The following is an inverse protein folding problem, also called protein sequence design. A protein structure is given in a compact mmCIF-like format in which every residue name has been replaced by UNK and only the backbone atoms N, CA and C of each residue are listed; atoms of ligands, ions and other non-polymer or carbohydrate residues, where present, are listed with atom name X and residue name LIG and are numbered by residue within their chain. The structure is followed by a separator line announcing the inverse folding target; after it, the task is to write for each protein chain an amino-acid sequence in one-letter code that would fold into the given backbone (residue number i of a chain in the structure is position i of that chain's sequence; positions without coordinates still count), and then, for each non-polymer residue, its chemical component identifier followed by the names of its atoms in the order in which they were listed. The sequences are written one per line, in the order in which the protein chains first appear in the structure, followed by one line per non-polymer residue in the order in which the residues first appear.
data_IF_392222204952
#
_entry.id   IF_392222204952
#
_cell.length_a   1.000
_cell.length_b   1.000
_cell.length_c   1.000
_cell.angle_alpha   90.00
_cell.angle_beta   90.00
_cell.angle_gamma   90.00
#
_symmetry.space_group_name_H-M   'P 1'
#
loop_
_entity.id
_entity.type
_entity.pdbx_description
1 polymer ?
#
# COMPACT_ATOMS: atom_id res chain seq x y z
N UNK A 1 -19.42 15.01 -7.65
CA UNK A 1 -18.77 14.87 -6.66
C UNK A 1 -17.29 15.55 -7.30
N UNK A 2 -17.26 16.27 -6.22
CA UNK A 2 -15.92 17.06 -6.48
C UNK A 2 -14.66 16.32 -5.56
N UNK A 3 -13.81 15.63 -6.18
CA UNK A 3 -12.52 15.48 -5.79
C UNK A 3 -11.54 16.14 -5.71
N UNK A 4 -12.09 16.91 -4.38
CA UNK A 4 -11.08 17.58 -3.69
C UNK A 4 -9.63 16.83 -3.11
N UNK A 5 -8.45 16.74 -4.14
CA UNK A 5 -7.43 16.35 -3.30
C UNK A 5 -6.91 16.43 -1.57
N UNK A 6 -7.28 16.03 -0.73
CA UNK A 6 -7.22 16.18 0.61
C UNK A 6 -5.99 15.61 0.51
N UNK A 7 -4.82 16.48 1.54
CA UNK A 7 -3.37 15.94 1.93
C UNK A 7 -3.21 14.87 3.15
N UNK A 8 -4.28 14.39 3.48
CA UNK A 8 -4.54 13.25 4.58
C UNK A 8 -5.85 13.08 5.23
N UNK A 9 -5.87 12.12 5.66
CA UNK A 9 -7.11 11.25 6.41
C UNK A 9 -7.42 12.48 7.07
N UNK A 10 -6.85 13.32 8.26
CA UNK A 10 -7.62 14.50 8.44
C UNK A 10 -8.34 15.48 8.48
N UNK A 11 -7.95 15.84 6.79
CA UNK A 11 -8.63 16.94 6.03
C UNK A 11 -9.93 16.25 5.50
N UNK A 12 -10.13 15.11 5.16
CA UNK A 12 -11.15 14.53 4.83
C UNK A 12 -12.23 14.00 5.52
N UNK A 13 -11.32 13.96 6.94
CA UNK A 13 -12.49 13.92 8.17
C UNK A 13 -13.34 15.38 9.13
N UNK A 14 -12.43 16.54 8.44
CA UNK A 14 -12.72 18.19 8.62
C UNK A 14 -13.71 18.04 7.51
N UNK A 15 -13.22 18.11 5.93
CA UNK A 15 -14.40 18.54 5.35
C UNK A 15 -16.14 17.47 5.37
N UNK A 16 -15.70 15.95 5.24
CA UNK A 16 -17.20 15.35 6.09
C UNK A 16 -17.61 16.03 7.08
N UNK A 17 -17.08 16.33 7.81
CA UNK A 17 -17.93 16.91 9.37
C UNK A 17 -18.68 18.05 9.49
N UNK A 18 -17.87 19.06 8.27
CA UNK A 18 -18.48 20.55 7.46
C UNK A 18 -19.35 20.11 6.96
N UNK A 19 -19.56 19.14 5.64
CA UNK A 19 -20.34 19.34 4.45
C UNK A 19 -21.58 18.36 4.61
N UNK A 20 -21.86 17.65 5.59
CA UNK A 20 -22.70 16.70 6.13
C UNK A 20 -23.59 17.11 6.94
N UNK A 21 -25.47 17.03 6.47
CA UNK A 21 -26.25 17.78 7.35
C UNK A 21 -26.54 16.27 8.15
N UNK A 22 -26.21 15.10 7.87
CA UNK A 22 -26.42 13.72 8.70
C UNK A 22 -25.07 12.99 9.01
N UNK A 23 -24.35 13.59 9.67
CA UNK A 23 -23.47 12.67 9.97
C UNK A 23 -23.17 11.14 10.18
N UNK A 24 -22.59 10.06 9.62
CA UNK A 24 -22.67 8.64 9.68
C UNK A 24 -21.02 8.28 9.72
N UNK A 25 -20.42 7.68 10.93
CA UNK A 25 -19.47 6.66 10.15
C UNK A 25 -19.49 6.02 9.45
N UNK A 26 -20.40 5.30 9.34
CA UNK A 26 -20.25 4.24 7.97
C UNK A 26 -19.79 4.68 6.45
N UNK A 27 -20.65 5.63 6.46
CA UNK A 27 -20.71 6.59 5.76
C UNK A 27 -19.47 7.71 4.79
N UNK A 28 -19.25 7.65 6.31
CA UNK A 28 -17.81 8.21 5.76
C UNK A 28 -16.96 7.41 5.47
N UNK A 29 -16.53 6.17 6.25
CA UNK A 29 -15.78 4.74 5.57
C UNK A 29 -15.46 5.11 3.92
N UNK A 30 -16.96 4.38 3.45
CA UNK A 30 -17.64 4.30 2.28
C UNK A 30 -17.03 6.01 1.51
N UNK A 31 -17.25 6.48 1.59
CA UNK A 31 -17.12 7.84 1.23
C UNK A 31 -15.63 7.93 0.89
N UNK A 32 -14.68 7.62 1.83
CA UNK A 32 -13.31 7.99 1.88
C UNK A 32 -12.70 6.74 1.94
N UNK A 33 -12.87 5.45 1.13
CA UNK A 33 -12.13 4.29 1.27
C UNK A 33 -10.94 4.29 0.71
N UNK A 34 -10.73 5.30 -0.28
CA UNK A 34 -9.10 5.27 -0.91
C UNK A 34 -8.44 5.93 0.29
N UNK A 35 -8.85 6.55 1.25
CA UNK A 35 -7.71 7.06 1.96
C UNK A 35 -7.75 6.51 3.12
N UNK A 36 -8.96 5.76 3.64
CA UNK A 36 -8.87 3.92 4.51
C UNK A 36 -8.02 3.49 3.90
N UNK A 37 -8.25 2.72 3.29
CA UNK A 37 -7.48 1.18 2.54
C UNK A 37 -5.97 1.77 2.71
N UNK A 38 -5.35 3.41 2.06
CA UNK A 38 -3.86 3.30 2.12
C UNK A 38 -3.75 4.09 3.31
N UNK A 39 -4.19 3.82 4.29
CA UNK A 39 -3.33 4.08 5.44
C UNK A 39 -3.64 3.34 6.98
N UNK A 40 -4.60 1.76 6.65
CA UNK A 40 -4.76 0.80 7.69
C UNK A 40 -3.53 -0.25 7.57
N UNK A 41 -2.88 -0.38 8.51
CA UNK A 41 -1.24 -1.09 8.60
C UNK A 41 -1.75 -2.62 9.27
N UNK A 42 -2.72 -2.64 9.98
CA UNK A 42 -3.72 -3.91 10.22
C UNK A 42 -4.13 -4.91 10.07
N UNK A 43 -4.19 -6.10 10.08
CA UNK A 43 -5.03 -7.06 9.54
C UNK A 43 -6.03 -7.18 10.70
N UNK A 44 -6.21 -6.99 11.72
CA UNK A 44 -7.37 -6.93 12.81
C UNK A 44 -8.29 -5.88 12.45
N UNK A 45 -9.38 -6.13 11.75
CA UNK A 45 -10.79 -5.72 11.81
C UNK A 45 -11.22 -4.79 13.17
N UNK A 46 -11.08 -5.48 14.41
CA UNK A 46 -11.38 -5.35 15.65
C UNK A 46 -10.26 -3.33 16.01
N UNK A 47 -9.10 -3.72 15.64
CA UNK A 47 -8.44 -2.79 15.91
C UNK A 47 -8.43 -1.57 15.00
N UNK A 48 -9.01 -1.57 13.93
CA UNK A 48 -8.80 -0.83 12.81
C UNK A 48 -10.36 0.21 13.22
N UNK A 49 -11.36 -0.57 13.30
CA UNK A 49 -12.36 0.07 13.81
C UNK A 49 -12.38 0.98 14.89
N UNK A 50 -11.86 -0.01 15.49
CA UNK A 50 -11.75 1.11 16.82
C UNK A 50 -10.95 2.09 16.93
N UNK A 51 -9.69 2.07 16.00
CA UNK A 51 -8.83 3.75 15.91
C UNK A 51 -9.40 4.29 14.78
N UNK A 52 -10.26 4.23 13.54
CA UNK A 52 -10.75 4.74 12.75
C UNK A 52 -12.01 5.33 13.80
N UNK A 53 -12.94 4.49 14.32
CA UNK A 53 -13.78 5.40 14.95
C UNK A 53 -13.16 6.30 15.99
N UNK A 54 -12.79 6.14 17.07
CA UNK A 54 -12.10 7.17 17.71
C UNK A 54 -11.22 8.73 16.94
N UNK A 55 -10.37 8.21 15.98
CA UNK A 55 -9.82 9.54 15.11
C UNK A 55 -11.53 9.96 14.70
N UNK A 56 -12.53 9.57 14.07
CA UNK A 56 -13.67 10.26 13.61
C UNK A 56 -13.83 10.74 14.81
N UNK A 57 -14.73 10.15 16.10
CA UNK A 57 -15.35 10.94 17.48
C UNK A 57 -14.14 11.93 17.91
N UNK A 58 -13.01 11.82 17.58
CA UNK A 58 -12.05 12.68 18.35
C UNK A 58 -11.95 14.23 17.28
N UNK A 59 -12.36 13.95 15.85
CA UNK A 59 -12.02 15.43 15.24
C UNK A 59 -13.67 15.70 14.86
N UNK A 60 -14.82 15.11 15.00
CA UNK A 60 -16.12 15.45 15.30
C UNK A 60 -16.11 15.92 16.92
N UNK A 61 -15.75 15.91 17.93
CA UNK A 61 -15.45 16.47 19.39
C UNK A 61 -15.18 18.26 19.18
N UNK A 62 -13.86 18.30 18.13
CA UNK A 62 -13.47 19.64 17.72
C UNK A 62 -13.99 20.47 16.87
N UNK A 63 -14.55 19.83 16.00
CA UNK A 63 -15.67 20.48 15.12
C UNK A 63 -17.44 20.62 15.53
N UNK A 64 -17.69 20.13 16.46
CA UNK A 64 -18.86 20.17 16.24
C UNK A 64 -19.29 20.69 17.51
N UNK A 65 -20.92 21.61 18.11
CA UNK A 65 -21.14 21.78 19.28
C UNK A 65 -21.51 20.70 20.14
N UNK A 66 -21.17 20.76 21.47
CA UNK A 66 -21.39 19.74 21.81
C UNK A 66 -23.02 18.69 21.94
N UNK A 67 -23.96 19.38 21.77
CA UNK A 67 -25.54 18.58 21.52
C UNK A 67 -25.36 17.98 20.37
N UNK A 68 -25.03 18.22 18.86
CA UNK A 68 -24.79 17.40 17.82
C UNK A 68 -23.48 16.39 17.89
N UNK A 69 -22.06 16.42 18.84
CA UNK A 69 -21.77 15.43 18.97
C UNK A 69 -22.08 14.52 19.90
N UNK A 70 -22.75 14.63 20.95
CA UNK A 70 -23.25 13.93 21.81
C UNK A 70 -24.57 12.89 20.97
N UNK A 71 -25.19 13.25 19.99
CA UNK A 71 -26.00 12.78 19.13
C UNK A 71 -25.40 11.51 17.97
N UNK A 72 -24.18 11.99 17.45
CA UNK A 72 -23.40 11.65 16.44
C UNK A 72 -22.45 10.26 17.55
N UNK A 73 -21.96 10.89 18.85
CA UNK A 73 -21.16 9.38 19.06
C UNK A 73 -22.23 8.49 19.50
N UNK A 74 -23.66 8.63 20.07
CA UNK A 74 -24.77 7.60 20.36
C UNK A 74 -24.49 6.78 19.26
N UNK A 75 -24.78 7.53 17.64
CA UNK A 75 -25.06 6.54 16.60
C UNK A 75 -23.61 6.23 16.26
N UNK A 76 -22.81 6.46 16.19
CA UNK A 76 -21.35 5.97 15.94
C UNK A 76 -21.09 4.57 16.64
N UNK A 77 -21.34 4.53 18.11
CA UNK A 77 -21.71 3.44 18.97
C UNK A 77 -22.58 2.48 18.18
N UNK A 78 -24.02 2.76 17.84
CA UNK A 78 -24.98 2.04 17.36
C UNK A 78 -24.34 1.21 15.69
N UNK A 79 -23.62 2.15 15.14
CA UNK A 79 -23.46 1.40 13.63
C UNK A 79 -22.40 0.56 14.22
N UNK A 80 -21.12 0.82 14.91
CA UNK A 80 -20.17 0.02 15.40
C UNK A 80 -20.52 -1.25 15.71
N UNK A 81 -22.06 -1.46 16.25
CA UNK A 81 -22.84 -2.80 16.79
C UNK A 81 -23.20 -3.68 15.94
N UNK A 82 -23.19 -3.17 14.45
CA UNK A 82 -24.03 -3.57 13.15
C UNK A 82 -22.72 -5.00 12.39
N UNK A 83 -23.37 -5.87 11.98
CA UNK A 83 -22.31 -6.70 10.88
C UNK A 83 -21.72 -6.11 10.20
N UNK A 84 -22.39 -5.06 8.85
CA UNK A 84 -22.10 -4.61 7.98
C UNK A 84 -20.94 -3.83 8.27
N UNK A 85 -20.57 -3.08 9.40
CA UNK A 85 -19.06 -2.62 9.61
C UNK A 85 -17.82 -3.65 9.85
N UNK A 86 -18.35 -4.82 10.24
CA UNK A 86 -17.48 -6.23 10.31
C UNK A 86 -17.21 -6.01 9.04
N UNK A 87 -18.18 -6.61 7.98
CA UNK A 87 -17.93 -7.16 6.52
C UNK A 87 -17.63 -5.94 5.93
N UNK A 88 -17.19 -4.38 6.10
CA UNK A 88 -16.28 -3.72 5.24
C UNK A 88 -15.10 -4.06 5.51
N UNK A 89 -14.78 -4.14 7.19
CA UNK A 89 -13.23 -3.85 7.24
C UNK A 89 -12.62 -5.08 6.34
N UNK A 90 -13.51 -6.14 6.79
CA UNK A 90 -12.79 -7.71 5.96
C UNK A 90 -12.72 -7.88 4.50
N UNK A 91 -13.63 -6.85 3.79
CA UNK A 91 -13.47 -7.06 2.37
C UNK A 91 -12.53 -5.92 2.08
N UNK A 92 -12.03 -5.36 2.82
CA UNK A 92 -10.78 -3.70 2.64
C UNK A 92 -9.66 -4.55 3.18
N UNK A 93 -9.86 -5.22 4.28
CA UNK A 93 -7.99 -6.10 4.45
C UNK A 93 -8.04 -6.72 3.06
N UNK A 94 -8.96 -7.69 3.08
CA UNK A 94 -8.66 -8.98 1.67
C UNK A 94 -8.54 -8.13 0.73
N UNK A 95 -8.94 -6.76 0.22
CA UNK A 95 -8.98 -6.51 -0.92
C UNK A 95 -7.21 -6.01 -0.72
N UNK A 96 -6.84 -5.02 0.37
CA UNK A 96 -5.49 -4.78 0.62
C UNK A 96 -4.08 -5.95 0.51
N UNK A 97 -4.48 -7.39 0.88
CA UNK A 97 -3.61 -8.45 0.93
C UNK A 97 -3.70 -8.90 -0.43
N UNK A 98 -4.15 -8.82 -1.39
CA UNK A 98 -4.85 -9.13 -3.00
C UNK A 98 -3.77 -8.11 -3.83
N UNK A 99 -3.76 -6.88 -3.39
CA UNK A 99 -3.07 -5.89 -3.53
C UNK A 99 -1.23 -6.03 -3.38
N UNK A 100 -1.45 -6.21 -2.34
CA UNK A 100 -0.05 -6.46 -1.68
C UNK A 100 0.56 -7.93 -2.42
N UNK A 101 -0.03 -9.10 -2.84
CA UNK A 101 0.52 -10.03 -3.48
C UNK A 101 0.47 -10.13 -4.47
N UNK A 102 -0.37 -9.18 -5.25
CA UNK A 102 -0.12 -8.69 -6.76
C UNK A 102 1.16 -7.99 -7.18
N UNK A 103 1.44 -6.91 -5.80
CA UNK A 103 2.66 -6.20 -6.23
C UNK A 103 4.45 -7.03 -6.02
N UNK A 104 3.67 -8.39 -4.72
CA UNK A 104 5.03 -8.85 -4.94
C UNK A 104 5.32 -9.91 -5.70
N UNK A 105 4.72 -10.30 -6.61
CA UNK A 105 4.58 -11.08 -7.70
C UNK A 105 4.75 -10.16 -8.92
N UNK A 106 4.48 -8.75 -9.32
CA UNK A 106 5.25 -8.35 -9.70
C UNK A 106 6.53 -7.80 -9.95
N UNK A 107 7.05 -7.24 -8.80
CA UNK A 107 8.29 -7.01 -8.30
C UNK A 107 8.86 -8.69 -8.48
N UNK A 108 8.30 -9.73 -8.67
CA UNK A 108 9.20 -10.66 -8.56
C UNK A 108 9.46 -11.06 -9.78
N UNK A 109 8.93 -10.76 -10.34
CA UNK A 109 8.69 -10.91 -12.12
C UNK A 109 9.64 -9.75 -12.99
N UNK A 110 9.50 -8.59 -12.77
CA UNK A 110 10.64 -7.77 -13.06
C UNK A 110 11.86 -7.89 -12.56
N UNK A 111 12.02 -8.59 -10.99
CA UNK A 111 13.72 -8.65 -10.90
C UNK A 111 14.39 -9.62 -11.46
N UNK A 112 13.33 -10.82 -12.14
CA UNK A 112 13.70 -12.10 -12.82
C UNK A 112 13.91 -11.39 -14.04
N UNK A 113 13.14 -10.84 -15.04
CA UNK A 113 13.56 -10.29 -15.96
C UNK A 113 14.84 -9.65 -15.69
N UNK A 114 15.03 -8.75 -15.24
CA UNK A 114 15.90 -8.14 -14.79
C UNK A 114 17.37 -8.40 -15.27
N UNK A 115 17.56 -9.74 -14.13
CA UNK A 115 18.95 -10.11 -13.63
C UNK A 115 19.10 -10.74 -15.33
N UNK A 116 17.81 -11.95 -15.87
CA UNK A 116 17.98 -12.70 -17.09
C UNK A 116 18.76 -11.45 -17.84
N UNK A 117 18.19 -10.30 -18.11
CA UNK A 117 18.41 -9.57 -19.45
C UNK A 117 19.93 -9.40 -18.85
N UNK A 118 20.40 -8.78 -17.68
CA UNK A 118 21.97 -8.89 -17.53
C UNK A 118 22.68 -10.06 -18.13
N UNK A 119 22.28 -11.01 -17.26
CA UNK A 119 23.05 -12.06 -17.66
C UNK A 119 23.32 -12.31 -18.77
N UNK A 120 22.10 -12.22 -19.96
CA UNK A 120 22.59 -12.37 -21.46
C UNK A 120 23.59 -11.28 -22.00
N UNK A 121 23.19 -10.22 -21.20
CA UNK A 121 24.06 -8.96 -21.99
C UNK A 121 25.35 -9.34 -22.07
N UNK A 122 25.82 -9.61 -20.60
CA UNK A 122 27.37 -9.58 -20.39
C UNK A 122 27.77 -11.09 -20.52
N UNK A 123 26.82 -11.97 -20.86
CA UNK A 123 27.46 -13.31 -20.88
C UNK A 123 26.58 -14.13 -22.36
N UNK A 124 26.63 -13.58 -22.87
CA UNK A 124 25.57 -14.21 -24.46
C UNK A 124 26.10 -15.74 -24.81
N UNK A 125 27.30 -15.95 -24.63
CA UNK A 125 27.20 -17.12 -25.24
C UNK A 125 27.92 -18.42 -23.46
N UNK A 126 27.07 -17.77 -23.22
CA UNK A 126 27.27 -18.56 -21.66
C UNK A 126 26.28 -19.95 -21.49
N UNK A 127 26.50 -21.40 -21.50
CA UNK A 127 25.74 -22.23 -21.30
C UNK A 127 24.47 -21.71 -20.07
N UNK A 128 23.75 -22.53 -20.13
CA UNK A 128 22.69 -22.54 -19.22
C UNK A 128 22.78 -22.41 -17.80
N UNK A 129 24.05 -23.88 -17.60
CA UNK A 129 23.99 -23.82 -16.08
C UNK A 129 24.86 -23.08 -15.78
N UNK A 130 25.59 -21.87 -16.59
CA UNK A 130 26.64 -20.67 -16.24
C UNK A 130 25.89 -20.15 -15.91
N UNK A 131 24.79 -19.55 -16.40
CA UNK A 131 23.70 -18.75 -16.16
C UNK A 131 23.28 -18.76 -14.88
N UNK A 132 22.63 -19.95 -14.67
CA UNK A 132 21.97 -20.34 -13.43
C UNK A 132 23.03 -19.22 -12.05
N UNK A 133 24.19 -19.97 -12.03
CA UNK A 133 25.09 -19.49 -11.13
C UNK A 133 25.26 -17.67 -10.78
N UNK A 134 24.95 -16.84 -12.15
CA UNK A 134 24.54 -15.82 -12.37
C UNK A 134 23.47 -15.43 -11.34
N UNK A 135 22.47 -15.77 -12.37
CA UNK A 135 21.25 -15.78 -11.55
C UNK A 135 21.22 -15.79 -9.64
N UNK A 136 21.86 -17.10 -9.72
CA UNK A 136 21.73 -17.24 -8.01
C UNK A 136 22.73 -16.35 -7.08
N UNK A 137 24.00 -15.56 -7.83
CA UNK A 137 24.45 -14.55 -7.15
C UNK A 137 23.75 -13.09 -7.35
N UNK A 138 22.89 -13.14 -7.82
CA UNK A 138 21.85 -12.02 -8.17
C UNK A 138 20.56 -11.84 -7.47
N UNK A 139 19.90 -13.45 -7.18
CA UNK A 139 19.39 -13.88 -5.96
C UNK A 139 19.03 -13.42 -4.85
N UNK A 140 18.42 -12.29 -4.56
CA UNK A 140 17.58 -12.07 -3.43
C UNK A 140 17.99 -11.72 -2.06
N UNK A 141 18.88 -13.04 -1.53
CA UNK A 141 19.01 -13.39 -0.22
C UNK A 141 19.71 -11.86 0.60
N UNK A 142 21.03 -11.70 -0.83
CA UNK A 142 21.92 -10.38 -0.37
C UNK A 142 21.10 -9.16 -0.37
N UNK A 143 19.98 -8.69 -1.28
CA UNK A 143 19.35 -7.49 -2.21
C UNK A 143 18.39 -6.52 -0.47
N UNK A 144 17.79 -7.77 0.15
CA UNK A 144 16.91 -7.31 1.00
C UNK A 144 17.66 -6.57 2.06
N UNK A 145 19.37 -6.87 2.15
CA UNK A 145 19.83 -6.54 3.65
C UNK A 145 20.28 -5.12 3.08
N UNK A 146 19.75 -4.31 2.22
CA UNK A 146 19.88 -2.70 2.22
C UNK A 146 18.88 -1.94 2.45
N UNK A 147 17.33 -2.89 2.15
CA UNK A 147 16.06 -2.08 2.64
C UNK A 147 15.45 -2.34 3.76
N UNK A 148 14.73 -1.20 4.26
CA UNK A 148 13.95 -1.29 5.66
C UNK A 148 12.83 -2.65 6.15
N UNK A 149 12.57 -2.94 4.77
CA UNK A 149 11.99 -3.73 4.64
C UNK A 149 11.49 -4.40 2.91
N UNK A 150 10.87 -5.66 2.62
CA UNK A 150 10.39 -6.41 1.14
C UNK A 150 9.07 -5.58 0.58
N UNK A 151 8.43 -5.18 1.46
CA UNK A 151 7.66 -4.18 1.03
C UNK A 151 8.17 -2.47 0.43
N UNK A 152 8.94 -2.31 1.47
CA UNK A 152 9.57 -1.09 0.38
C UNK A 152 10.55 -1.09 -1.02
N UNK A 153 11.11 -2.38 -0.59
CA UNK A 153 11.80 -3.19 -2.21
C UNK A 153 11.10 -3.15 -3.37
N UNK A 154 9.71 -4.17 -2.96
CA UNK A 154 8.92 -4.05 -3.75
C UNK A 154 8.09 -2.45 -4.29
N UNK A 155 7.87 -1.53 -3.60
CA UNK A 155 7.70 -0.50 -4.26
C UNK A 155 8.16 0.33 -4.98
N UNK A 156 9.58 0.39 -4.69
CA UNK A 156 10.49 1.16 -4.94
C UNK A 156 11.02 0.19 -6.83
N UNK A 157 10.81 -0.66 -6.80
CA UNK A 157 11.29 -1.42 -7.77
C UNK A 157 9.74 -1.36 -9.37
N UNK A 158 8.58 -1.33 -8.13
CA UNK A 158 7.67 -1.26 -9.20
C UNK A 158 7.22 0.03 -9.65
N UNK A 159 8.04 0.92 -8.70
CA UNK A 159 7.92 2.36 -8.89
C UNK A 159 8.81 2.64 -10.12
N UNK A 160 10.09 2.33 -10.08
CA UNK A 160 10.86 2.65 -10.85
C UNK A 160 10.37 2.24 -12.16
N UNK A 161 10.12 0.93 -12.24
CA UNK A 161 9.26 -0.16 -13.89
C UNK A 161 8.24 1.20 -14.12
N UNK A 162 7.08 1.62 -13.61
CA UNK A 162 6.28 2.07 -13.94
C UNK A 162 5.98 3.78 -14.10
N UNK A 163 7.19 4.63 -14.00
CA UNK A 163 7.30 5.88 -13.49
C UNK A 163 9.21 5.97 -13.75
N UNK A 164 9.41 5.17 -14.53
CA UNK A 164 11.06 5.95 -14.48
C UNK A 164 11.55 5.63 -16.10
N UNK A 165 10.64 4.56 -16.55
CA UNK A 165 10.96 3.93 -17.86
C UNK A 165 11.09 2.53 -18.32
N UNK A 166 9.71 2.10 -17.41
CA UNK A 166 9.82 0.50 -17.18
C UNK A 166 11.05 -0.31 -17.12
N UNK A 167 11.22 -1.46 -18.03
CA UNK A 167 12.26 -2.84 -17.96
C UNK A 167 14.02 -1.58 -18.40
N UNK A 168 13.69 -0.95 -19.31
CA UNK A 168 15.14 -0.38 -19.43
C UNK A 168 15.66 0.45 -17.95
N UNK A 169 14.91 1.26 -17.61
CA UNK A 169 15.13 1.81 -16.29
C UNK A 169 15.25 0.88 -15.20
N UNK A 170 14.56 -0.19 -14.91
CA UNK A 170 15.14 -1.16 -13.88
C UNK A 170 16.37 -1.98 -14.13
N UNK A 171 17.06 -2.28 -14.94
CA UNK A 171 18.02 -3.28 -15.98
C UNK A 171 19.21 -1.64 -16.15
N UNK A 172 18.62 -0.66 -15.89
CA UNK A 172 19.85 0.34 -15.52
C UNK A 172 20.27 0.32 -14.42
N UNK A 173 19.47 0.30 -13.32
CA UNK A 173 19.34 0.50 -11.76
C UNK A 173 20.26 -0.70 -11.36
N UNK A 174 19.93 -2.08 -11.83
CA UNK A 174 20.60 -3.70 -11.18
C UNK A 174 21.68 -3.05 -11.81
N UNK A 175 22.14 -2.85 -12.72
CA UNK A 175 23.51 -3.01 -13.35
C UNK A 175 24.67 -1.75 -13.09
N UNK A 176 24.14 -0.74 -12.47
CA UNK A 176 24.59 0.14 -11.57
C UNK A 176 25.08 -0.39 -10.32
N UNK A 177 24.02 -1.30 -9.79
CA UNK A 177 24.07 -1.68 -8.19
C UNK A 177 24.97 -3.25 -8.44
N UNK A 178 25.24 -3.91 -9.32
CA UNK A 178 25.40 -5.13 -9.18
C UNK A 178 26.17 -5.40 -10.39
N UNK A 179 27.40 -4.35 -10.63
CA UNK A 179 28.13 -4.25 -11.53
C UNK A 179 29.31 -5.13 -11.52
N UNK A 180 29.81 -5.44 -10.10
CA UNK A 180 30.65 -5.92 -10.16
C UNK A 180 30.63 -7.76 -10.13
N UNK A 181 29.58 -8.07 -10.33
CA UNK A 181 28.49 -9.66 -10.15
C UNK A 181 28.38 -10.11 -11.65
N UNK A 182 28.58 -8.99 -12.36
CA UNK A 182 27.57 -9.47 -14.17
C UNK A 182 28.84 -10.03 -14.89
N UNK A 183 29.97 -10.21 -14.64
CA UNK A 183 30.98 -10.54 -15.68
C UNK A 183 31.68 -11.79 -14.85
N UNK A 184 31.16 -12.95 -15.39
CA UNK A 184 31.55 -14.35 -15.09
C UNK A 184 32.93 -14.40 -16.11
#
# INVERSE_FOLDING_TARGET
MNTHKFHGYNDALISYLKEQSNLSYHEFLIQYRDIVINSVSSNDWKSLDKSWSDRFLTKARDQLKRTTFNILKKRVKSERLKNELHTYWKDLIEEKNMKRKSDEIMASAIQELAIASLALKYNPEAAPYKLDHVVKKLAIKKVVGEHSSIEVYNENLIRIYNNKGGMKAVTKNFEKKFSSYLKI
#
